data_IF_727371221170
#
_entry.id   IF_727371221170
#
_cell.length_a   1.000
_cell.length_b   1.000
_cell.length_c   1.000
_cell.angle_alpha   90.00
_cell.angle_beta   90.00
_cell.angle_gamma   90.00
#
_symmetry.space_group_name_H-M   'P 1'
#
loop_
_entity.id
_entity.type
_entity.pdbx_description
1 polymer ?
#
# COMPACT_ATOMS: atom_id res chain seq x y z
N UNK A 1 -18.05 -62.33 -3.35
CA UNK A 1 -18.06 -62.44 -2.30
C UNK A 1 -17.32 -62.24 -1.48
N UNK A 2 -17.48 -61.19 0.03
CA UNK A 2 -17.22 -60.55 1.20
C UNK A 2 -15.80 -60.15 0.92
N UNK A 3 -16.14 -58.70 1.36
CA UNK A 3 -14.95 -57.72 2.50
C UNK A 3 -15.47 -57.85 3.55
N UNK A 4 -14.40 -57.68 4.48
CA UNK A 4 -14.76 -56.44 5.53
C UNK A 4 -13.43 -55.55 6.00
N UNK A 5 -14.23 -54.13 5.61
CA UNK A 5 -14.68 -52.94 6.53
C UNK A 5 -14.54 -53.35 7.99
N UNK A 6 -13.88 -52.59 8.73
CA UNK A 6 -13.57 -52.34 10.14
C UNK A 6 -13.91 -50.97 9.84
N UNK A 7 -15.30 -50.63 10.12
CA UNK A 7 -15.74 -49.64 11.08
C UNK A 7 -15.62 -48.87 11.93
N UNK A 8 -15.36 -48.01 12.69
CA UNK A 8 -16.18 -46.67 13.46
C UNK A 8 -15.77 -47.49 15.12
N UNK A 9 -15.64 -46.54 15.84
CA UNK A 9 -16.05 -45.01 16.22
C UNK A 9 -15.90 -45.05 17.34
N UNK A 10 -15.48 -43.22 17.90
CA UNK A 10 -15.70 -42.42 19.12
C UNK A 10 -14.71 -43.26 20.66
N UNK A 11 -14.37 -42.19 21.20
CA UNK A 11 -14.25 -41.70 22.22
C UNK A 11 -13.44 -40.38 22.37
N UNK A 12 -14.73 -39.43 22.91
CA UNK A 12 -14.87 -38.05 22.92
C UNK A 12 -14.69 -38.14 24.56
N UNK A 13 -13.26 -37.45 25.08
CA UNK A 13 -13.51 -36.94 26.66
C UNK A 13 -13.03 -35.59 26.37
N UNK A 14 -13.96 -34.55 26.56
CA UNK A 14 -13.42 -32.95 26.15
C UNK A 14 -12.66 -32.77 27.98
N UNK A 15 -12.17 -31.81 27.98
CA UNK A 15 -12.45 -30.51 28.95
C UNK A 15 -10.92 -30.78 29.94
N UNK A 16 -10.39 -29.55 29.87
CA UNK A 16 -9.65 -29.07 30.93
C UNK A 16 -8.39 -28.99 31.27
N UNK A 17 -7.34 -27.84 30.82
CA UNK A 17 -6.40 -27.78 30.90
C UNK A 17 -5.45 -26.35 30.91
N UNK A 18 -5.95 -25.13 30.85
CA UNK A 18 -5.32 -24.06 30.59
C UNK A 18 -3.59 -24.61 31.60
N UNK A 19 -2.46 -24.02 31.34
CA UNK A 19 -1.35 -23.38 31.22
C UNK A 19 -0.70 -22.41 29.99
N UNK A 20 -1.34 -21.36 30.29
CA UNK A 20 -0.37 -20.12 29.80
C UNK A 20 1.01 -20.27 29.78
N UNK A 21 0.93 -20.28 27.89
CA UNK A 21 2.06 -20.17 27.05
C UNK A 21 2.76 -19.11 27.77
N UNK A 22 4.36 -18.58 27.78
CA UNK A 22 4.74 -17.42 28.12
C UNK A 22 4.65 -16.42 27.26
N UNK A 23 4.01 -15.47 27.20
CA UNK A 23 4.44 -14.57 26.21
C UNK A 23 5.46 -13.80 26.13
N UNK A 24 5.87 -14.02 24.72
CA UNK A 24 6.99 -13.83 24.64
C UNK A 24 6.96 -12.40 24.09
N UNK A 25 7.76 -11.38 24.97
CA UNK A 25 7.63 -9.60 25.23
C UNK A 25 8.31 -9.60 23.47
N UNK A 26 7.07 -9.19 22.75
CA UNK A 26 7.43 -8.66 21.95
C UNK A 26 8.19 -7.26 21.72
N UNK A 27 9.17 -7.17 21.48
CA UNK A 27 9.92 -5.90 21.59
C UNK A 27 9.20 -4.86 21.27
N UNK A 28 8.87 -3.51 21.42
CA UNK A 28 8.67 -2.27 21.64
C UNK A 28 8.70 -1.86 20.01
N UNK A 29 9.61 -2.51 18.76
CA UNK A 29 10.55 -1.96 17.92
C UNK A 29 9.58 -2.07 16.77
N UNK A 30 8.51 -3.50 16.86
CA UNK A 30 7.75 -4.04 15.89
C UNK A 30 6.33 -3.60 15.76
N UNK A 31 5.88 -2.45 16.38
CA UNK A 31 4.44 -1.61 16.61
C UNK A 31 4.21 -0.79 15.55
N UNK A 32 5.62 -0.08 14.90
CA UNK A 32 5.20 0.47 13.74
C UNK A 32 4.73 0.56 12.55
N UNK A 33 4.35 -0.83 12.28
CA UNK A 33 3.49 -1.81 11.32
C UNK A 33 2.13 -1.65 11.36
N UNK A 34 1.50 -1.30 12.51
CA UNK A 34 0.20 -0.91 12.52
C UNK A 34 -0.89 -0.18 12.76
N UNK A 35 -0.38 0.78 12.57
CA UNK A 35 -0.99 2.42 11.87
C UNK A 35 -1.84 2.30 10.32
N UNK A 36 -2.64 1.50 10.65
CA UNK A 36 -3.22 1.94 9.30
C UNK A 36 -3.80 3.15 9.39
N UNK A 37 -3.64 4.31 8.73
CA UNK A 37 -4.28 5.18 8.62
C UNK A 37 -6.01 4.97 8.48
N UNK A 38 -7.22 5.59 8.78
CA UNK A 38 -8.23 5.48 8.62
C UNK A 38 -8.93 5.95 7.07
N UNK A 39 -9.33 5.42 6.01
CA UNK A 39 -9.79 5.39 4.77
C UNK A 39 -9.74 6.89 4.62
N UNK A 40 -9.00 7.92 4.01
CA UNK A 40 -8.91 9.12 3.77
C UNK A 40 -10.02 9.58 2.69
N UNK A 41 -10.07 11.31 2.63
CA UNK A 41 -10.89 11.21 0.83
C UNK A 41 -10.35 10.92 -0.07
N UNK A 42 -9.30 10.36 0.26
CA UNK A 42 -8.14 10.24 -1.19
C UNK A 42 -8.49 8.67 -1.33
N UNK A 43 -8.84 8.44 -0.28
CA UNK A 43 -9.43 6.51 -0.35
C UNK A 43 -8.57 5.52 0.55
N UNK A 44 -8.41 3.99 0.39
CA UNK A 44 -7.26 3.52 1.27
C UNK A 44 -5.71 3.66 1.60
N UNK A 45 -5.46 3.62 2.18
CA UNK A 45 -3.92 3.37 2.29
C UNK A 45 -2.94 2.36 1.35
N UNK A 46 -2.36 2.47 0.26
CA UNK A 46 -1.66 0.76 -0.11
C UNK A 46 -0.36 1.57 -0.22
N UNK A 47 0.14 2.46 -0.24
CA UNK A 47 1.56 2.80 0.03
C UNK A 47 1.97 3.02 1.00
N UNK A 48 2.88 2.61 1.63
CA UNK A 48 3.98 3.27 2.83
C UNK A 48 5.16 2.64 2.77
N UNK A 49 6.22 4.21 2.64
CA UNK A 49 7.77 4.04 2.33
C UNK A 49 8.55 5.06 3.46
N UNK A 50 9.26 4.41 4.64
CA UNK A 50 9.79 5.14 5.09
C UNK A 50 11.34 5.72 4.22
N UNK A 51 11.96 6.54 4.52
CA UNK A 51 12.85 7.64 3.77
C UNK A 51 13.89 8.03 4.64
N UNK A 52 14.75 7.87 4.81
CA UNK A 52 16.29 8.20 5.58
C UNK A 52 16.07 9.60 5.21
N UNK A 53 16.32 10.18 6.78
CA UNK A 53 16.54 11.72 7.06
C UNK A 53 17.37 12.74 5.79
N UNK A 54 17.79 12.37 4.98
CA UNK A 54 19.03 13.26 4.21
C UNK A 54 18.06 13.46 3.11
N UNK A 55 17.35 13.19 2.37
CA UNK A 55 16.37 13.64 1.17
C UNK A 55 15.29 14.65 1.80
N UNK A 56 15.55 15.80 0.58
CA UNK A 56 14.78 16.90 0.57
C UNK A 56 13.20 16.67 -0.11
N UNK A 57 12.33 17.34 0.53
CA UNK A 57 11.28 17.44 -0.05
C UNK A 57 11.09 17.70 -1.95
N UNK A 58 12.11 18.63 -2.34
CA UNK A 58 12.21 18.36 -3.89
C UNK A 58 12.48 17.16 -4.48
N UNK A 59 13.67 16.35 -3.96
CA UNK A 59 14.23 14.85 -4.00
C UNK A 59 13.04 13.86 -4.35
N UNK A 60 12.15 13.66 -3.29
CA UNK A 60 10.96 12.96 -2.98
C UNK A 60 10.18 13.78 -3.88
N UNK A 61 9.11 14.28 -4.32
CA UNK A 61 8.75 15.25 -5.39
C UNK A 61 8.98 14.66 -6.44
N UNK A 62 10.21 14.60 -7.24
CA UNK A 62 10.77 14.41 -8.41
C UNK A 62 11.09 12.64 -8.41
N UNK A 63 11.09 12.23 -7.72
CA UNK A 63 11.26 10.47 -7.69
C UNK A 63 9.77 10.28 -8.06
N UNK A 64 8.89 10.70 -7.04
CA UNK A 64 7.19 10.47 -7.52
C UNK A 64 6.88 10.44 -8.59
N UNK A 65 7.22 11.99 -9.29
CA UNK A 65 6.90 12.66 -10.69
C UNK A 65 7.67 11.45 -11.68
N UNK A 66 8.92 10.92 -11.32
CA UNK A 66 9.82 10.33 -12.43
C UNK A 66 9.21 8.97 -12.53
N UNK A 67 8.30 8.51 -11.55
CA UNK A 67 8.06 6.89 -11.19
C UNK A 67 6.83 7.19 -12.00
N UNK A 68 5.86 7.78 -11.73
CA UNK A 68 4.71 8.20 -12.91
C UNK A 68 4.81 8.15 -13.79
N UNK A 69 5.94 9.29 -15.01
CA UNK A 69 6.36 9.37 -15.85
C UNK A 69 6.78 7.98 -16.48
N UNK A 70 7.74 7.29 -15.97
CA UNK A 70 8.23 5.84 -16.45
C UNK A 70 6.84 4.82 -16.56
N UNK A 71 6.30 4.80 -15.96
CA UNK A 71 4.81 3.85 -16.07
C UNK A 71 3.74 4.00 -17.09
N UNK A 72 4.34 5.67 -17.49
CA UNK A 72 3.02 6.39 -18.38
C UNK A 72 1.84 7.03 -17.77
N UNK A 73 1.60 7.71 -16.71
CA UNK A 73 0.86 8.05 -15.77
C UNK A 73 1.27 9.48 -15.87
N UNK A 74 -0.24 10.22 -16.11
CA UNK A 74 0.09 12.10 -15.68
C UNK A 74 0.43 12.24 -14.26
N UNK A 75 1.30 12.79 -13.92
CA UNK A 75 1.51 13.05 -12.08
C UNK A 75 1.35 14.51 -12.21
N UNK A 76 0.48 15.19 -11.14
CA UNK A 76 -0.02 16.69 -11.59
C UNK A 76 0.94 17.37 -10.00
N UNK A 77 0.96 18.52 -9.82
CA UNK A 77 1.30 18.55 -8.15
C UNK A 77 -0.13 19.67 -7.68
N UNK A 78 -0.23 18.87 -6.67
CA UNK A 78 -2.01 19.28 -6.00
C UNK A 78 -1.86 20.15 -4.69
N UNK A 79 -0.33 20.26 -4.64
CA UNK A 79 0.17 21.39 -3.92
C UNK A 79 0.38 20.77 -2.10
N UNK A 80 -0.06 21.05 -1.17
CA UNK A 80 -0.05 20.94 0.20
C UNK A 80 -1.25 20.50 1.37
N UNK A 81 -1.29 18.99 1.96
CA UNK A 81 -1.91 18.99 2.75
C UNK A 81 -1.37 18.44 4.31
N UNK A 82 -1.65 19.75 5.16
CA UNK A 82 -0.66 20.18 6.05
C UNK A 82 0.60 20.33 6.27
N UNK A 83 1.33 19.71 6.52
CA UNK A 83 2.57 19.50 6.49
C UNK A 83 3.28 18.63 5.60
N UNK A 84 2.44 18.12 4.64
CA UNK A 84 3.03 17.13 3.59
C UNK A 84 2.97 17.30 2.16
N UNK A 85 3.52 17.44 1.10
CA UNK A 85 3.43 17.60 -0.33
C UNK A 85 2.87 16.76 -0.92
N UNK A 86 1.84 17.02 -1.72
CA UNK A 86 0.57 16.31 -1.92
C UNK A 86 0.79 16.36 -3.82
N UNK A 87 1.15 14.67 -4.14
CA UNK A 87 0.95 14.72 -5.86
C UNK A 87 -0.28 14.07 -6.42
N UNK A 88 -1.15 13.96 -7.39
CA UNK A 88 -1.91 13.21 -7.60
C UNK A 88 -1.42 12.40 -8.90
N UNK A 89 -1.29 11.20 -9.00
CA UNK A 89 -1.22 10.25 -10.23
C UNK A 89 -2.78 9.60 -11.15
N UNK A 90 -2.80 9.85 -12.56
CA UNK A 90 -3.73 9.56 -12.76
C UNK A 90 -3.07 8.53 -14.14
N UNK A 91 -3.87 7.76 -14.79
CA UNK A 91 -4.18 7.37 -15.91
C UNK A 91 -5.35 6.72 -16.11
N UNK A 92 -5.53 7.57 -17.66
CA UNK A 92 -6.89 7.32 -18.36
C UNK A 92 -6.61 6.53 -19.11
N UNK A 93 -7.37 5.00 -19.60
CA UNK A 93 -7.80 4.51 -20.38
C UNK A 93 -9.21 4.53 -20.85
N UNK A 94 -9.86 3.53 -22.01
CA UNK A 94 -10.97 4.07 -22.51
C UNK A 94 -11.83 3.65 -22.20
N UNK A 95 -12.02 3.07 -21.09
CA UNK A 95 -13.21 2.61 -19.89
C UNK A 95 -12.79 3.10 -18.91
N UNK A 96 -12.23 3.55 -18.14
CA UNK A 96 -11.86 3.80 -16.71
C UNK A 96 -10.53 4.69 -16.43
N UNK A 97 -10.57 5.51 -15.67
CA UNK A 97 -9.67 6.11 -15.17
C UNK A 97 -9.01 5.56 -13.54
N UNK A 98 -7.68 6.08 -13.29
CA UNK A 98 -7.37 5.09 -12.16
C UNK A 98 -6.70 6.68 -12.00
N UNK A 99 -7.01 7.10 -10.43
CA UNK A 99 -6.42 7.66 -9.96
C UNK A 99 -5.71 7.52 -8.44
N UNK A 100 -4.60 8.27 -7.82
CA UNK A 100 -3.70 7.97 -6.96
C UNK A 100 -3.12 9.42 -6.16
N UNK A 101 -2.93 9.53 -4.90
CA UNK A 101 -2.75 10.62 -4.59
C UNK A 101 -1.85 10.16 -3.60
N UNK A 102 -0.18 10.31 -3.58
CA UNK A 102 0.47 10.98 -2.90
C UNK A 102 0.82 11.90 -1.87
N UNK A 103 0.51 11.44 -0.44
CA UNK A 103 1.40 12.43 0.67
C UNK A 103 2.68 12.26 0.63
N UNK A 104 3.47 12.88 0.83
CA UNK A 104 4.98 13.07 1.37
C UNK A 104 5.58 13.50 2.35
N UNK A 105 6.34 13.40 3.15
CA UNK A 105 7.16 14.27 4.16
C UNK A 105 8.35 13.61 4.03
N UNK A 106 9.34 14.47 4.56
CA UNK A 106 11.06 14.50 4.16
C UNK A 106 11.19 12.52 5.01
N UNK A 107 10.53 12.28 5.22
CA UNK A 107 10.66 11.26 6.18
C UNK A 107 9.81 10.05 5.69
N UNK A 108 8.81 10.24 5.13
CA UNK A 108 7.60 9.18 4.45
C UNK A 108 7.34 9.47 3.54
N UNK A 109 6.45 8.41 2.99
CA UNK A 109 6.06 8.41 1.71
C UNK A 109 4.62 7.76 1.65
N UNK A 110 3.73 8.53 1.79
CA UNK A 110 2.21 7.46 1.72
C UNK A 110 1.50 7.57 0.55
N UNK A 111 1.03 6.34 0.07
CA UNK A 111 0.13 6.12 -1.44
C UNK A 111 -1.05 5.86 -1.16
N UNK A 112 -2.15 6.56 -1.78
CA UNK A 112 -3.69 6.30 -1.44
C UNK A 112 -4.31 6.51 -2.60
N UNK A 113 -5.45 5.21 -3.45
CA UNK A 113 -6.15 5.25 -4.03
C UNK A 113 -7.39 4.56 -3.39
N UNK A 114 -8.29 5.52 -4.19
CA UNK A 114 -9.83 5.03 -4.26
C UNK A 114 -9.85 3.27 -4.68
N UNK A 115 -9.78 2.51 -4.10
CA UNK A 115 -9.80 0.92 -4.58
C UNK A 115 -10.83 0.59 -6.06
N UNK A 116 -11.30 1.57 -7.15
CA UNK A 116 -12.55 1.64 -7.82
C UNK A 116 -11.26 2.54 -9.05
N UNK A 117 -11.75 2.26 -10.24
CA UNK A 117 -11.58 3.16 -11.39
C UNK A 117 -12.68 3.99 -11.31
N UNK A 118 -12.83 4.91 -11.75
CA UNK A 118 -13.54 5.97 -12.33
C UNK A 118 -14.09 6.11 -13.76
N UNK A 119 -15.65 5.65 -14.40
CA UNK A 119 -15.50 5.64 -15.71
C UNK A 119 -15.25 7.52 -16.14
N UNK A 120 -15.82 7.44 -17.31
CA UNK A 120 -15.89 8.70 -18.65
C UNK A 120 -17.33 9.25 -17.34
N UNK A 121 -17.56 8.97 -16.80
CA UNK A 121 -18.49 10.23 -16.30
C UNK A 121 -17.94 10.43 -14.69
N UNK A 122 -17.33 10.48 -13.92
CA UNK A 122 -16.65 10.06 -12.70
C UNK A 122 -17.11 9.06 -12.41
N UNK A 123 -18.07 8.03 -12.15
CA UNK A 123 -18.58 7.29 -10.89
C UNK A 123 -17.73 6.25 -11.03
N UNK A 124 -17.85 5.98 -9.73
CA UNK A 124 -17.03 4.64 -9.23
C UNK A 124 -17.09 3.39 -9.89
N UNK A 125 -16.55 2.85 -10.71
CA UNK A 125 -16.41 0.90 -11.28
C UNK A 125 -15.91 0.56 -10.30
N UNK A 126 -16.61 -1.00 -10.12
CA UNK A 126 -16.81 -1.96 -9.50
C UNK A 126 -15.36 -2.63 -9.98
N UNK A 127 -14.40 -2.05 -10.89
CA UNK A 127 -13.25 -2.32 -11.13
C UNK A 127 -11.71 -1.64 -10.32
N UNK A 128 -11.57 -3.31 -9.36
CA UNK A 128 -10.31 -2.73 -8.18
C UNK A 128 -8.85 -2.34 -9.21
N UNK A 129 -8.50 -1.24 -8.33
CA UNK A 129 -7.17 -0.76 -9.05
C UNK A 129 -5.92 -1.79 -8.91
N UNK A 130 -5.61 -2.83 -10.24
CA UNK A 130 -5.05 -3.74 -9.96
C UNK A 130 -3.65 -3.69 -8.87
N UNK A 131 -3.58 -4.43 -8.26
CA UNK A 131 -2.25 -4.44 -6.75
C UNK A 131 -0.94 -4.17 -7.65
N UNK A 132 -1.15 -5.21 -8.69
CA UNK A 132 0.40 -4.96 -9.85
C UNK A 132 0.57 -3.71 -9.96
N UNK A 133 -0.50 -2.91 -10.25
CA UNK A 133 0.11 -1.76 -10.20
C UNK A 133 0.74 -0.12 -9.50
N UNK A 134 0.41 -0.73 -8.23
CA UNK A 134 0.41 0.11 -6.82
C UNK A 134 1.83 -0.98 -6.56
N UNK A 135 2.31 -2.11 -7.21
CA UNK A 135 3.61 -2.45 -6.36
C UNK A 135 5.01 -1.90 -7.71
N UNK A 136 4.15 -1.66 -8.94
CA UNK A 136 5.10 -1.28 -9.85
C UNK A 136 5.54 0.25 -9.48
N UNK A 137 4.31 0.98 -9.48
CA UNK A 137 4.89 2.50 -8.88
C UNK A 137 5.32 2.21 -7.49
N UNK A 138 5.57 1.59 -6.40
CA UNK A 138 6.12 1.33 -5.58
C UNK A 138 7.62 1.17 -5.86
N UNK A 139 7.77 0.22 -6.34
CA UNK A 139 8.73 -0.31 -6.79
C UNK A 139 10.14 1.04 -7.83
N UNK A 140 9.25 1.97 -8.58
CA UNK A 140 10.20 3.08 -9.30
C UNK A 140 10.50 3.80 -8.31
N UNK A 141 9.96 4.29 -7.39
CA UNK A 141 9.82 5.30 -6.45
C UNK A 141 10.93 4.72 -5.92
N UNK A 142 11.36 3.45 -5.13
CA UNK A 142 12.09 3.26 -4.52
C UNK A 142 13.69 3.61 -5.24
N UNK A 143 13.40 3.00 -6.06
CA UNK A 143 13.96 2.79 -7.61
C UNK A 143 14.47 4.60 -8.23
N UNK A 144 14.15 5.30 -7.70
CA UNK A 144 14.36 6.90 -7.92
C UNK A 144 15.24 7.39 -6.74
N UNK A 145 14.77 7.20 -6.29
CA UNK A 145 15.51 7.73 -4.23
C UNK A 145 16.39 7.26 -4.13
N UNK A 146 16.92 5.54 -4.63
CA UNK A 146 18.22 5.06 -3.93
C UNK A 146 19.15 5.70 -5.50
N UNK A 147 18.89 6.24 -6.76
CA UNK A 147 19.58 6.38 -7.45
C UNK A 147 20.06 7.80 -6.76
N UNK A 148 18.98 8.98 -6.35
CA UNK A 148 19.32 9.84 -5.75
C UNK A 148 20.24 10.08 -5.18
N UNK A 149 20.25 9.48 -3.89
CA UNK A 149 21.05 9.19 -2.69
C UNK A 149 22.16 8.59 -3.04
N UNK A 150 22.47 7.68 -4.26
CA UNK A 150 23.83 7.27 -5.10
C UNK A 150 24.03 8.45 -6.01
N UNK A 151 23.76 9.54 -5.87
CA UNK A 151 24.24 10.89 -6.37
C UNK A 151 24.50 11.02 -8.15
N UNK A 152 23.15 9.78 -8.71
CA UNK A 152 23.29 9.71 -9.93
C UNK A 152 21.88 10.83 -10.73
#
# INVERSE_FOLDING_TARGET
>A
MKIPAIFAIFLFTFLAGCSTAPKTATSPADTSNLIHPAATIYGNKVIHLNLPKRLSMLQIRQAIFNAAYQEGWEAVDAGTEGDSGMIQVKKTSVFAESIFTFLFQQTVIDGYSNSYSVDVTGKPTKRYTPPVRIDKIRKRIKENLQREMAGY
#
